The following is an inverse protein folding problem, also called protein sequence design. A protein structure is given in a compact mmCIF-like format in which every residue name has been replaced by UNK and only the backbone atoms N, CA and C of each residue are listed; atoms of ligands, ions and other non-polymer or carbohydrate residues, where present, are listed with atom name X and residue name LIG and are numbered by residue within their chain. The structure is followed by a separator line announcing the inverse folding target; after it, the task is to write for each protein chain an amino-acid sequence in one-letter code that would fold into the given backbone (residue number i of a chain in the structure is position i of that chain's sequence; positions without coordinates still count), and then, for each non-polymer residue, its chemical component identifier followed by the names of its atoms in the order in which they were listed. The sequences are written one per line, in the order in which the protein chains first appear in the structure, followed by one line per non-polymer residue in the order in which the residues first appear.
data_IF_121171705165
#
_entry.id   IF_121171705165
#
_cell.length_a   1.000
_cell.length_b   1.000
_cell.length_c   1.000
_cell.angle_alpha   90.00
_cell.angle_beta   90.00
_cell.angle_gamma   90.00
#
_symmetry.space_group_name_H-M   'P 1'
#
loop_
_entity.id
_entity.type
_entity.pdbx_description
1 polymer ?
#
# COMPACT_ATOMS: atom_id res chain seq x y z
N UNK A 1 -9.76 7.84 26.33
CA UNK A 1 -8.99 8.27 24.78
C UNK A 1 -8.42 6.88 24.48
N UNK A 2 -8.76 6.84 23.28
CA UNK A 2 -7.99 5.82 22.54
C UNK A 2 -6.66 6.62 22.26
N UNK A 3 -5.12 5.94 22.18
CA UNK A 3 -3.92 6.42 21.74
C UNK A 3 -3.22 5.92 20.88
N UNK A 4 -2.96 6.28 19.56
CA UNK A 4 -2.34 6.24 18.73
C UNK A 4 -1.29 5.38 18.79
N UNK A 5 -1.40 3.94 18.34
CA UNK A 5 -0.62 2.82 18.64
C UNK A 5 0.65 2.77 17.06
N UNK A 6 1.63 2.17 17.84
CA UNK A 6 2.33 1.62 16.03
C UNK A 6 2.92 0.00 16.53
N UNK A 7 2.68 -0.72 16.03
CA UNK A 7 3.41 -2.11 15.59
C UNK A 7 4.50 -2.29 14.62
N UNK A 8 5.65 -2.78 14.95
CA UNK A 8 6.86 -2.56 14.71
C UNK A 8 6.61 -4.25 14.34
N UNK A 9 6.86 -5.13 13.23
CA UNK A 9 6.79 -6.49 12.89
C UNK A 9 8.15 -7.19 12.58
N UNK A 10 8.57 -8.16 13.38
CA UNK A 10 9.78 -8.65 13.40
C UNK A 10 9.82 -9.36 11.67
N UNK A 11 9.89 -8.72 11.37
CA UNK A 11 10.33 -9.62 9.26
C UNK A 11 11.74 -9.87 8.88
N UNK A 12 12.68 -9.73 10.02
CA UNK A 12 13.88 -10.06 9.86
C UNK A 12 15.04 -8.82 9.26
N UNK A 13 15.19 -9.18 7.88
CA UNK A 13 15.78 -7.93 6.60
C UNK A 13 14.23 -7.44 6.44
N UNK A 14 14.08 -5.93 5.88
CA UNK A 14 13.45 -5.21 5.40
C UNK A 14 12.40 -4.74 6.45
N UNK A 15 11.13 -4.13 6.19
CA UNK A 15 9.77 -3.11 6.93
C UNK A 15 8.82 -3.71 7.19
N UNK A 16 8.35 -3.65 8.07
CA UNK A 16 6.79 -3.44 8.17
C UNK A 16 5.90 -2.96 9.35
N UNK A 17 5.42 -1.79 9.18
CA UNK A 17 5.44 -1.06 10.21
C UNK A 17 3.51 -0.81 10.16
N UNK A 18 2.90 -0.68 11.14
CA UNK A 18 1.57 -0.65 11.24
C UNK A 18 1.23 0.60 12.19
N UNK A 19 0.61 1.61 12.05
CA UNK A 19 0.06 2.66 12.24
C UNK A 19 -1.45 2.71 12.70
N UNK A 20 -2.11 2.78 13.88
CA UNK A 20 -3.17 2.62 14.30
C UNK A 20 -3.56 3.87 14.99
N UNK A 21 -4.02 5.00 14.33
CA UNK A 21 -4.67 5.91 14.57
C UNK A 21 -5.48 6.01 15.70
N UNK A 22 -5.42 7.05 16.75
CA UNK A 22 -6.77 6.95 17.98
C UNK A 22 -7.95 7.14 17.00
N UNK A 23 -8.05 8.22 15.77
CA UNK A 23 -9.62 8.08 15.39
C UNK A 23 -10.13 6.55 14.50
N UNK A 24 -8.79 5.56 14.59
CA UNK A 24 -9.54 4.13 13.95
C UNK A 24 -8.93 4.24 12.60
N UNK A 25 -8.09 5.18 12.01
CA UNK A 25 -7.89 5.13 10.77
C UNK A 25 -6.61 4.18 11.12
N UNK A 26 -5.93 3.34 10.03
CA UNK A 26 -4.81 2.59 10.06
C UNK A 26 -3.86 2.33 8.93
N UNK A 27 -2.74 2.79 9.03
CA UNK A 27 -1.08 2.72 7.78
C UNK A 27 -0.35 1.83 7.94
N UNK A 28 -0.27 0.75 6.71
CA UNK A 28 0.89 0.35 6.85
C UNK A 28 2.19 0.81 5.94
N UNK A 29 3.03 0.69 6.24
CA UNK A 29 4.49 1.60 5.88
C UNK A 29 5.26 0.07 5.84
N UNK A 30 5.72 -0.22 4.64
CA UNK A 30 6.25 -1.23 3.73
C UNK A 30 5.15 -2.73 4.12
N UNK A 31 5.52 -3.55 3.13
CA UNK A 31 5.10 -4.74 3.84
C UNK A 31 6.27 -6.16 3.04
N UNK A 32 6.22 -7.15 4.09
CA UNK A 32 7.27 -8.46 3.70
C UNK A 32 6.43 -9.35 4.51
N UNK A 33 5.54 -10.17 3.54
CA UNK A 33 4.62 -11.00 3.95
C UNK A 33 5.41 -12.79 3.35
N UNK A 34 5.87 -13.33 4.06
CA UNK A 34 6.43 -14.38 3.88
C UNK A 34 5.49 -15.42 3.52
N UNK A 35 5.68 -16.53 2.90
CA UNK A 35 4.99 -17.64 3.11
C UNK A 35 4.95 -18.47 4.33
N UNK A 36 3.76 -19.39 4.44
CA UNK A 36 4.37 -20.12 5.61
C UNK A 36 5.55 -21.18 5.13
N UNK A 37 5.19 -21.93 4.27
CA UNK A 37 7.22 -22.19 3.62
C UNK A 37 8.50 -21.79 3.95
N UNK A 38 8.06 -20.44 4.16
CA UNK A 38 9.50 -20.22 3.94
C UNK A 38 10.02 -19.79 5.78
N UNK A 39 8.34 -19.80 6.60
CA UNK A 39 8.79 -20.13 7.75
C UNK A 39 9.61 -21.21 8.30
N UNK A 40 10.71 -21.37 8.42
CA UNK A 40 10.86 -22.75 8.53
C UNK A 40 11.60 -22.63 10.24
N UNK A 41 12.27 -21.48 10.57
CA UNK A 41 12.10 -21.34 12.56
C UNK A 41 10.69 -20.58 12.87
N UNK A 42 10.51 -21.56 13.88
CA UNK A 42 9.32 -21.23 14.72
C UNK A 42 9.15 -19.54 15.44
N UNK A 43 9.97 -18.96 15.17
CA UNK A 43 10.30 -17.38 15.01
C UNK A 43 9.46 -16.45 14.33
N UNK A 44 9.31 -16.58 13.32
CA UNK A 44 8.68 -15.58 12.48
C UNK A 44 6.88 -15.42 12.34
N UNK A 45 6.96 -14.37 13.05
CA UNK A 45 5.72 -13.75 12.69
C UNK A 45 5.14 -13.46 11.97
N UNK A 46 3.96 -14.00 11.81
CA UNK A 46 2.88 -14.24 10.71
C UNK A 46 2.12 -12.85 9.97
N UNK A 47 2.91 -12.11 9.71
CA UNK A 47 2.36 -10.26 9.60
C UNK A 47 0.62 -10.53 8.97
N UNK A 48 0.56 -11.12 7.82
CA UNK A 48 -0.95 -11.24 7.31
C UNK A 48 -1.82 -11.72 7.74
N UNK A 49 -1.83 -12.89 8.48
CA UNK A 49 -2.61 -13.27 9.75
C UNK A 49 -2.71 -12.39 10.79
N UNK A 50 -2.08 -11.30 11.66
CA UNK A 50 -2.30 -10.40 12.39
C UNK A 50 -3.14 -9.42 11.99
N UNK A 51 -2.53 -8.82 10.86
CA UNK A 51 -3.33 -7.79 9.92
C UNK A 51 -5.07 -8.11 9.56
N UNK A 52 -5.06 -9.55 9.29
CA UNK A 52 -6.37 -9.87 8.82
C UNK A 52 -7.35 -10.37 9.82
N UNK A 53 -6.51 -10.62 11.02
CA UNK A 53 -7.59 -11.15 12.29
C UNK A 53 -7.69 -10.20 13.19
N UNK A 54 -6.57 -9.69 13.37
CA UNK A 54 -6.85 -8.47 14.85
C UNK A 54 -6.48 -6.90 14.29
N UNK A 55 -6.40 -6.54 12.87
CA UNK A 55 -6.25 -5.41 13.07
C UNK A 55 -7.00 -4.65 11.94
N UNK A 56 -7.27 -5.59 10.77
CA UNK A 56 -8.28 -4.58 9.71
C UNK A 56 -9.89 -5.31 10.08
N UNK A 57 -10.22 -5.10 11.28
CA UNK A 57 -11.41 -5.31 11.49
C UNK A 57 -12.71 -4.25 10.27
N UNK A 58 -12.25 -3.22 9.81
CA UNK A 58 -13.03 -2.52 8.77
C UNK A 58 -13.37 -3.29 7.64
N UNK A 59 -14.74 -3.47 7.32
CA UNK A 59 -14.49 -4.03 5.96
C UNK A 59 -15.32 -2.90 4.87
N UNK A 60 -14.80 -3.11 3.60
CA UNK A 60 -15.45 -2.26 2.80
C UNK A 60 -15.50 -3.20 1.38
N UNK A 61 -16.77 -3.22 0.78
CA UNK A 61 -17.16 -4.10 -0.60
C UNK A 61 -16.65 -5.92 -0.38
N UNK A 62 -17.03 -6.47 0.91
CA UNK A 62 -17.18 -7.40 1.62
C UNK A 62 -15.04 -7.45 1.89
N UNK A 63 -14.36 -6.93 1.17
CA UNK A 63 -13.01 -7.39 1.74
C UNK A 63 -11.92 -6.51 3.01
N UNK A 64 -11.12 -6.98 3.86
CA UNK A 64 -10.66 -6.24 4.41
C UNK A 64 -10.46 -4.65 4.22
N UNK A 65 -9.87 -3.72 5.16
CA UNK A 65 -9.75 -2.19 4.54
C UNK A 65 -8.79 -1.56 5.09
N UNK A 66 -7.63 -1.39 4.80
CA UNK A 66 -6.22 -0.87 5.27
C UNK A 66 -6.84 1.07 4.59
N UNK A 67 -6.57 1.74 5.19
CA UNK A 67 -6.43 3.41 4.65
C UNK A 67 -6.05 4.20 4.17
N UNK A 68 -4.46 3.08 4.11
CA UNK A 68 -3.10 4.39 3.90
C UNK A 68 -2.25 2.58 3.27
N UNK A 69 -1.85 2.51 2.33
CA UNK A 69 -0.13 2.13 2.38
C UNK A 69 0.84 2.44 1.59
N UNK A 70 1.73 3.06 2.62
CA UNK A 70 3.23 3.66 1.86
C UNK A 70 4.01 2.50 1.51
N UNK A 71 4.32 2.77 0.56
CA UNK A 71 5.99 2.08 -0.14
C UNK A 71 7.07 3.07 -0.39
N UNK A 72 8.09 2.94 0.71
CA UNK A 72 8.90 3.76 1.03
C UNK A 72 9.67 3.56 0.19
N UNK A 73 10.74 2.42 -0.57
CA UNK A 73 11.06 2.11 -2.00
C UNK A 73 10.77 0.87 -2.19
N UNK A 74 11.19 0.43 -3.70
CA UNK A 74 10.36 -0.68 -4.18
C UNK A 74 11.50 -1.93 -3.96
N UNK A 75 12.23 -1.95 -3.21
CA UNK A 75 13.30 -3.22 -2.44
C UNK A 75 12.27 -4.55 -2.54
N UNK A 76 12.35 -5.55 -2.81
CA UNK A 76 11.55 -6.60 -2.32
C UNK A 76 11.17 -7.11 -0.94
N UNK A 77 12.18 -6.84 -0.06
CA UNK A 77 11.90 -6.88 1.12
C UNK A 77 11.36 -5.61 2.08
N UNK A 78 10.78 -4.39 1.26
CA UNK A 78 9.95 -3.28 1.13
C UNK A 78 8.01 -3.60 0.38
N UNK A 79 8.07 -4.91 -0.76
CA UNK A 79 7.31 -5.18 -1.04
C UNK A 79 6.60 -6.42 -1.22
N UNK A 80 7.08 -7.56 -0.03
CA UNK A 80 6.96 -8.66 -0.74
C UNK A 80 5.55 -9.02 -0.35
N UNK A 81 5.02 -9.40 -0.97
CA UNK A 81 3.62 -10.74 -1.18
C UNK A 81 2.83 -9.33 -1.54
N UNK A 82 2.81 -8.41 -2.36
CA UNK A 82 2.04 -7.26 -1.88
C UNK A 82 0.98 -7.80 -3.44
N UNK A 83 1.61 -7.92 -4.66
CA UNK A 83 1.04 -8.50 -5.79
C UNK A 83 -0.17 -9.64 -5.01
N UNK A 84 -0.18 -10.76 -4.11
CA UNK A 84 -0.76 -11.61 -3.87
C UNK A 84 -1.67 -11.05 -2.44
N UNK A 85 -1.96 -10.01 -1.97
CA UNK A 85 -2.86 -9.89 -0.67
C UNK A 85 -3.14 -8.76 -0.84
N UNK A 86 -2.90 -7.98 -1.68
CA UNK A 86 -4.00 -6.99 -2.00
C UNK A 86 -4.89 -7.14 -3.46
N UNK A 87 -5.59 -6.21 -3.14
CA UNK A 87 -6.35 -5.91 -4.45
C UNK A 87 -6.85 -4.69 -5.71
N UNK A 88 -6.10 -5.40 -6.18
CA UNK A 88 -5.65 -4.73 -7.25
C UNK A 88 -5.70 -4.39 -8.73
N UNK A 89 -5.39 -3.48 -9.70
CA UNK A 89 -5.51 -3.03 -11.18
C UNK A 89 -7.06 -3.41 -11.01
N UNK A 90 -7.90 -3.13 -10.10
CA UNK A 90 -9.42 -2.65 -9.88
C UNK A 90 -10.12 -1.39 -9.51
N UNK A 91 -10.80 -0.39 -10.69
CA UNK A 91 -11.75 0.38 -9.65
C UNK A 91 -12.63 0.13 -8.78
N UNK A 92 -12.43 -0.16 -7.20
CA UNK A 92 -13.50 -0.28 -6.88
C UNK A 92 -14.79 0.41 -7.06
N UNK A 93 -14.87 1.16 -7.40
CA UNK A 93 -16.03 2.07 -7.49
C UNK A 93 -17.33 1.39 -8.60
N UNK A 94 -16.50 0.86 -9.33
CA UNK A 94 -17.04 0.13 -10.71
C UNK A 94 -16.63 -1.34 -10.65
N UNK A 95 -15.59 -2.09 -10.23
CA UNK A 95 -15.86 -3.48 -9.80
C UNK A 95 -16.25 -3.98 -8.34
N UNK A 96 -16.86 -5.06 -8.73
CA UNK A 96 -17.08 -5.58 -7.26
C UNK A 96 -15.84 -6.85 -7.23
N UNK A 97 -15.55 -6.75 -5.99
CA UNK A 97 -14.54 -8.05 -5.78
C UNK A 97 -15.47 -8.79 -6.06
N UNK A 98 -14.85 -10.34 -6.36
CA UNK A 98 -15.64 -11.99 -6.89
C UNK A 98 -15.31 -12.54 -5.73
N UNK A 99 -16.21 -13.63 -5.26
CA UNK A 99 -16.42 -14.60 -4.22
C UNK A 99 -14.76 -14.69 -4.01
N UNK A 100 -14.44 -15.34 -4.60
CA UNK A 100 -12.38 -15.63 -4.67
C UNK A 100 -11.90 -14.59 -4.16
N UNK A 101 -11.77 -13.31 -4.39
CA UNK A 101 -11.17 -12.61 -3.78
C UNK A 101 -11.17 -11.66 -2.76
N UNK A 102 -12.73 -12.28 -1.92
CA UNK A 102 -13.46 -12.07 -0.90
C UNK A 102 -13.00 -13.69 0.19
N UNK A 103 -12.84 -14.88 -0.21
CA UNK A 103 -12.41 -15.65 0.06
C UNK A 103 -10.85 -15.81 0.49
N UNK A 104 -10.56 -15.31 -0.32
CA UNK A 104 -8.99 -15.13 0.11
C UNK A 104 -8.43 -13.79 0.67
N UNK A 105 -9.37 -12.97 1.11
CA UNK A 105 -9.33 -12.09 2.27
C UNK A 105 -8.28 -11.09 1.67
N UNK A 106 -8.29 -10.60 0.02
CA UNK A 106 -7.55 -9.93 -0.50
C UNK A 106 -7.69 -8.36 0.21
N UNK A 107 -6.93 -7.45 0.76
CA UNK A 107 -6.78 -6.02 1.67
C UNK A 107 -7.09 -5.17 0.15
N UNK A 108 -8.03 -4.38 0.31
CA UNK A 108 -8.53 -3.18 -0.21
C UNK A 108 -7.62 -2.10 0.14
N UNK A 109 -7.23 -1.48 -0.36
CA UNK A 109 -6.19 -0.49 0.03
C UNK A 109 -7.24 1.14 0.04
N UNK A 110 -6.90 1.70 0.75
CA UNK A 110 -8.01 3.66 0.66
C UNK A 110 -7.00 4.30 -0.25
N UNK A 111 -6.07 4.47 0.28
CA UNK A 111 -4.73 5.37 -0.03
C UNK A 111 -3.59 5.14 -0.34
N UNK A 112 -3.34 5.15 -2.02
CA UNK A 112 -1.66 4.75 -1.64
C UNK A 112 -0.65 5.81 -1.82
N UNK A 113 0.34 5.39 -1.14
CA UNK A 113 1.38 6.55 -0.83
C UNK A 113 3.01 5.79 -1.51
N UNK A 114 3.61 7.36 -2.41
CA UNK A 114 5.03 6.47 -3.05
C UNK A 114 6.17 7.27 -3.17
N UNK A 115 7.22 6.74 -2.74
CA UNK A 115 7.95 7.90 -3.33
C UNK A 115 8.44 7.54 -4.75
N UNK A 116 9.24 8.65 -5.73
CA UNK A 116 9.27 8.81 -6.83
C UNK A 116 10.08 7.46 -7.61
N UNK A 117 10.99 7.05 -6.25
CA UNK A 117 11.99 6.35 -7.07
C UNK A 117 10.83 4.78 -7.66
N UNK A 118 10.06 4.18 -7.36
CA UNK A 118 9.32 3.14 -8.00
C UNK A 118 9.53 3.36 -9.59
N UNK A 119 8.89 4.75 -10.01
CA UNK A 119 9.24 5.02 -11.40
C UNK A 119 10.63 5.17 -11.74
N UNK A 120 12.01 5.21 -11.56
CA UNK A 120 12.72 5.69 -11.25
C UNK A 120 13.82 4.60 -12.12
N UNK A 121 13.31 3.55 -11.15
CA UNK A 121 14.23 2.07 -11.23
C UNK A 121 13.83 1.66 -12.43
N UNK A 122 14.80 0.83 -12.76
CA UNK A 122 14.67 0.48 -14.48
C UNK A 122 13.79 -0.90 -13.98
N UNK A 123 12.32 -1.58 -15.03
CA UNK A 123 12.00 -2.27 -14.76
C UNK A 123 12.41 -3.79 -14.74
N UNK A 124 13.43 -4.08 -15.22
CA UNK A 124 14.17 -5.35 -14.94
C UNK A 124 14.87 -5.37 -13.66
N UNK A 125 14.81 -4.50 -12.97
CA UNK A 125 15.45 -4.84 -11.27
C UNK A 125 14.46 -4.79 -10.83
N UNK A 126 12.82 -4.45 -10.94
CA UNK A 126 12.21 -4.40 -9.88
C UNK A 126 11.22 -5.94 -9.48
N UNK A 127 10.95 -6.19 -8.60
CA UNK A 127 10.35 -7.87 -8.09
C UNK A 127 8.80 -7.10 -8.97
N UNK A 128 8.44 -8.09 -9.20
CA UNK A 128 6.71 -8.45 -9.31
C UNK A 128 5.69 -7.86 -8.50
N UNK A 129 6.28 -7.99 -7.45
CA UNK A 129 5.55 -6.81 -6.37
C UNK A 129 5.51 -6.07 -6.39
N UNK A 130 7.11 -5.32 -6.58
CA UNK A 130 6.97 -3.91 -6.98
C UNK A 130 6.52 -3.52 -8.32
N UNK A 131 6.89 -4.14 -9.47
CA UNK A 131 5.91 -4.25 -10.88
C UNK A 131 4.70 -4.48 -10.44
N UNK A 132 3.73 -5.21 -9.76
CA UNK A 132 2.30 -4.98 -9.14
C UNK A 132 1.89 -3.35 -8.71
N UNK A 133 2.70 -3.41 -7.71
CA UNK A 133 2.68 -2.05 -7.23
C UNK A 133 3.09 -0.44 -8.08
N UNK A 134 3.79 -0.93 -8.47
CA UNK A 134 3.90 -0.02 -9.83
C UNK A 134 2.74 0.18 -10.99
N UNK A 135 2.00 -0.70 -11.01
CA UNK A 135 0.74 -1.14 -12.22
C UNK A 135 -0.61 -0.53 -11.47
N UNK A 136 -0.45 -0.64 -10.19
CA UNK A 136 -1.56 0.19 -9.29
C UNK A 136 -1.39 1.63 -9.53
N UNK A 137 -0.39 2.19 -9.17
CA UNK A 137 0.04 3.43 -8.75
C UNK A 137 0.10 3.78 -10.24
N UNK A 138 0.31 3.38 -11.21
CA UNK A 138 0.05 4.33 -12.42
C UNK A 138 -1.53 3.90 -12.95
N UNK A 139 -2.18 3.24 -12.42
CA UNK A 139 -4.01 3.29 -12.80
C UNK A 139 -4.52 4.60 -12.06
N UNK A 140 -3.97 4.84 -10.82
CA UNK A 140 -4.43 5.51 -9.66
C UNK A 140 -4.35 6.96 -10.42
N UNK A 141 -3.38 6.96 -10.77
CA UNK A 141 -2.26 8.56 -11.89
C UNK A 141 -3.09 8.49 -12.96
N UNK A 142 -3.84 7.92 -13.40
CA UNK A 142 -4.46 7.98 -14.98
C UNK A 142 -5.39 8.42 -14.30
N UNK A 143 -6.52 8.13 -13.06
CA UNK A 143 -7.83 8.09 -12.77
C UNK A 143 -7.35 10.50 -12.76
N UNK A 144 -6.31 10.25 -12.17
CA UNK A 144 -5.98 11.95 -11.92
C UNK A 144 -5.80 12.56 -12.84
N UNK A 145 -4.80 12.01 -13.96
CA UNK A 145 -4.37 12.42 -15.28
C UNK A 145 -5.56 13.32 -15.65
N UNK A 146 -6.57 12.06 -16.04
CA UNK A 146 -8.35 12.32 -17.05
C UNK A 146 -9.05 12.97 -15.52
N UNK A 147 -9.18 13.54 -14.85
CA UNK A 147 -10.09 14.02 -14.13
C UNK A 147 -11.16 12.95 -13.94
N UNK A 148 -11.30 11.89 -13.86
CA UNK A 148 -12.02 11.05 -13.36
C UNK A 148 -12.51 10.81 -11.47
N UNK A 149 -13.97 11.29 -12.13
CA UNK A 149 -15.11 11.21 -10.77
C UNK A 149 -14.95 10.52 -9.56
N UNK A 150 -14.04 9.32 -9.90
CA UNK A 150 -13.78 8.31 -8.41
C UNK A 150 -12.44 8.59 -8.04
N UNK A 151 -11.54 9.18 -8.71
CA UNK A 151 -10.28 9.44 -8.20
C UNK A 151 -10.06 9.66 -6.65
N UNK A 152 -10.76 10.35 -6.50
CA UNK A 152 -11.26 10.77 -4.70
C UNK A 152 -11.60 9.71 -3.87
N UNK A 153 -12.18 8.80 -4.18
CA UNK A 153 -13.00 7.53 -3.70
C UNK A 153 -11.93 6.37 -3.48
N UNK A 154 -12.04 6.00 -1.50
CA UNK A 154 -11.23 4.96 -1.09
C UNK A 154 -11.05 3.65 -2.22
N UNK A 155 -9.39 3.75 -2.45
CA UNK A 155 -9.50 2.47 -3.34
C UNK A 155 -8.73 2.99 -4.98
N UNK A 156 -8.71 4.55 -4.73
CA UNK A 156 -8.54 4.97 -6.09
C UNK A 156 -7.41 6.33 -5.87
N UNK A 157 -7.26 6.44 -4.23
CA UNK A 157 -6.86 7.74 -3.51
C UNK A 157 -5.08 7.63 -4.37
N UNK A 158 -4.31 8.73 -4.55
CA UNK A 158 -2.96 8.40 -4.42
C UNK A 158 -1.95 9.71 -4.14
N UNK A 159 -1.23 9.15 -3.40
CA UNK A 159 0.04 10.38 -3.01
C UNK A 159 1.13 10.17 -3.28
N UNK A 160 2.17 11.13 -3.48
CA UNK A 160 3.48 11.19 -4.45
C UNK A 160 4.57 11.67 -2.99
N UNK A 161 4.78 11.23 -2.27
CA UNK A 161 6.00 11.40 -1.28
C UNK A 161 7.24 11.41 -1.51
N UNK A 162 7.72 12.82 -1.81
CA UNK A 162 9.66 13.08 -1.89
C UNK A 162 9.99 14.20 -2.61
N UNK A 163 10.66 14.44 -3.52
CA UNK A 163 11.58 16.31 -3.53
C UNK A 163 11.47 16.04 -5.16
N UNK A 164 10.58 16.88 -5.63
CA UNK A 164 10.70 17.64 -7.04
C UNK A 164 11.85 18.40 -7.07
N UNK A 165 13.02 17.78 -7.90
CA UNK A 165 14.35 18.39 -8.39
C UNK A 165 13.67 19.14 -9.62
N UNK A 166 12.96 20.57 -9.95
CA UNK A 166 13.19 21.22 -10.93
C UNK A 166 14.25 21.39 -11.14
N UNK A 167 14.59 21.39 -12.37
CA UNK A 167 16.01 21.77 -13.21
C UNK A 167 16.62 23.20 -12.24
N UNK A 168 17.75 22.49 -11.53
CA UNK A 168 18.75 23.81 -11.30
C UNK A 168 18.71 24.14 -10.08
N UNK A 169 17.62 24.54 -9.10
CA UNK A 169 17.06 24.92 -8.25
C UNK A 169 16.59 23.47 -6.67
N UNK A 170 17.29 23.72 -6.09
CA UNK A 170 17.22 22.72 -4.95
C UNK A 170 16.22 23.52 -4.41
N UNK A 171 14.80 23.13 -4.37
CA UNK A 171 13.24 23.70 -4.01
C UNK A 171 13.31 22.50 -2.63
N UNK A 172 13.53 22.78 -1.16
CA UNK A 172 12.92 21.65 0.05
C UNK A 172 11.51 22.28 0.27
N UNK A 173 10.68 21.45 -0.66
CA UNK A 173 9.55 21.61 -0.67
C UNK A 173 9.05 19.86 -0.76
N UNK A 174 8.33 19.64 0.47
CA UNK A 174 7.60 17.87 0.28
C UNK A 174 6.12 18.74 -0.26
N UNK A 175 5.98 18.47 -1.37
CA UNK A 175 4.86 18.82 -2.31
C UNK A 175 3.80 17.25 -2.40
N UNK A 176 3.24 16.93 -1.25
CA UNK A 176 2.63 16.68 -0.75
C UNK A 176 1.77 16.85 -2.26
N UNK A 177 1.08 15.80 -3.48
CA UNK A 177 0.36 16.32 -4.52
C UNK A 177 -1.15 15.25 -4.54
N UNK A 178 -2.09 15.60 -4.66
CA UNK A 178 -2.66 17.49 -4.76
C UNK A 178 -3.28 17.78 -3.69
N UNK A 179 -3.41 18.87 -3.41
CA UNK A 179 -4.30 19.65 -2.91
C UNK A 179 -5.20 19.77 -4.28
N UNK A 180 -6.22 19.54 -4.23
CA UNK A 180 -7.73 20.09 -5.69
C UNK A 180 -7.58 21.41 -5.06
N UNK A 181 -7.74 22.36 -6.62
CA UNK A 181 -8.45 23.47 -6.48
C UNK A 181 -9.56 23.68 -5.71
#
# INVERSE_FOLDING_TARGET
MSNTKITFYPVKNGDTNLIEFSDGVNMLIDCKFRSEAEAEDNDDYNVINDLLTNKLTTKKKGLPYLNAFVLTHPDQDHCLGFAQKFFLEKNPEITEPTEEEKESKLILIGELWYSPRVFTEHEDDLSDDAKSFKKEADRRMQLWKTNDSTKDKPGNRIRIIGYLLLSGKTQKSIKILPEAP
#
